data_IF_634300682025
#
_entry.id   IF_634300682025
#
_cell.length_a   1.000
_cell.length_b   1.000
_cell.length_c   1.000
_cell.angle_alpha   90.00
_cell.angle_beta   90.00
_cell.angle_gamma   90.00
#
_symmetry.space_group_name_H-M   'P 1'
#
loop_
_entity.id
_entity.type
_entity.pdbx_description
1 polymer ?
#
# COMPACT_ATOMS: atom_id res chain seq x y z
N UNK A 1 0.63 -3.28 30.74
CA UNK A 1 -0.34 -4.35 31.59
C UNK A 1 1.31 -5.27 31.40
N UNK A 2 1.03 -6.45 32.70
CA UNK A 2 2.31 -6.89 32.87
C UNK A 2 2.01 -8.19 32.18
N UNK A 3 3.32 -8.33 31.67
CA UNK A 3 3.39 -8.99 30.68
C UNK A 3 3.06 -9.47 29.22
N UNK A 4 3.19 -7.71 29.07
CA UNK A 4 3.17 -7.24 27.36
C UNK A 4 4.31 -6.30 26.99
N UNK A 5 5.06 -6.85 26.37
CA UNK A 5 6.30 -6.10 25.61
C UNK A 5 5.96 -5.93 23.86
N UNK A 6 6.77 -5.69 23.49
CA UNK A 6 6.53 -4.78 21.83
C UNK A 6 7.73 -4.23 21.50
N UNK A 7 8.91 -5.23 21.13
CA UNK A 7 10.23 -4.76 20.60
C UNK A 7 10.43 -5.04 19.02
N UNK A 8 10.76 -4.00 19.28
CA UNK A 8 11.07 -3.46 17.97
C UNK A 8 11.68 -4.47 16.98
N UNK A 9 11.07 -4.35 15.90
CA UNK A 9 12.65 -4.97 14.68
C UNK A 9 13.13 -3.84 13.87
N UNK A 10 14.11 -4.47 14.10
CA UNK A 10 15.50 -3.10 13.28
C UNK A 10 15.80 -3.74 11.96
N UNK A 11 16.11 -3.11 11.11
CA UNK A 11 17.07 -3.64 9.88
C UNK A 11 16.19 -3.48 8.75
N UNK A 12 15.10 -3.40 8.79
CA UNK A 12 14.01 -3.65 7.93
C UNK A 12 14.52 -2.66 6.34
N UNK A 13 14.40 -3.12 5.19
CA UNK A 13 14.49 -2.93 4.10
C UNK A 13 14.12 -1.98 3.41
N UNK A 14 12.63 -1.90 3.66
CA UNK A 14 11.26 -0.59 3.59
C UNK A 14 10.58 -0.32 4.90
N UNK A 15 10.15 1.03 4.21
CA UNK A 15 8.67 1.19 5.81
C UNK A 15 9.39 1.50 6.60
N UNK A 16 10.89 2.11 6.77
CA UNK A 16 11.55 2.17 8.00
C UNK A 16 10.84 3.51 9.01
N UNK A 17 10.36 4.33 8.31
CA UNK A 17 9.60 4.85 8.80
C UNK A 17 8.71 4.68 9.94
N UNK A 18 8.02 3.45 9.44
CA UNK A 18 6.58 2.60 10.27
C UNK A 18 7.49 1.98 11.44
N UNK A 19 6.62 2.30 12.83
CA UNK A 19 7.28 1.21 13.91
C UNK A 19 6.71 -0.30 13.16
N UNK A 20 7.48 -0.94 13.20
CA UNK A 20 7.18 -2.57 13.49
C UNK A 20 7.81 -3.32 14.29
N UNK A 21 7.36 -4.40 14.88
CA UNK A 21 7.79 -4.97 16.39
C UNK A 21 6.87 -6.21 16.74
N UNK A 22 7.30 -6.68 17.43
CA UNK A 22 6.52 -7.88 17.63
C UNK A 22 5.17 -7.78 19.45
N UNK A 23 4.50 -8.33 19.15
CA UNK A 23 3.89 -8.40 20.17
C UNK A 23 3.53 -9.24 21.24
N UNK A 24 4.75 -9.12 22.02
CA UNK A 24 4.69 -10.66 22.91
C UNK A 24 3.86 -11.07 24.23
N UNK A 25 3.05 -11.66 24.52
CA UNK A 25 1.83 -11.23 25.31
C UNK A 25 2.20 -12.94 26.20
N UNK A 26 3.05 -12.41 27.79
CA UNK A 26 3.40 -13.52 28.44
C UNK A 26 2.77 -13.40 29.73
N UNK A 27 1.48 -14.45 29.75
CA UNK A 27 0.25 -14.73 31.10
C UNK A 27 -0.49 -13.09 31.42
N UNK A 28 -0.64 -12.57 30.23
CA UNK A 28 -1.39 -11.05 30.32
C UNK A 28 -2.65 -11.84 30.37
N UNK A 29 -2.86 -11.00 31.98
CA UNK A 29 -4.44 -11.31 31.87
C UNK A 29 -5.63 -9.80 31.40
N UNK A 30 -6.35 -10.58 30.80
CA UNK A 30 -7.45 -9.99 29.77
C UNK A 30 -8.63 -9.39 30.60
N UNK A 31 -8.86 -8.37 31.03
CA UNK A 31 -10.44 -8.35 31.70
C UNK A 31 -12.04 -8.78 30.51
N UNK A 32 -12.86 -9.71 31.39
CA UNK A 32 -13.55 -10.22 30.34
C UNK A 32 -14.54 -8.95 29.84
N UNK A 33 -14.69 -8.01 30.11
CA UNK A 33 -15.21 -6.31 29.24
C UNK A 33 -14.42 -6.06 28.19
N UNK A 34 -13.11 -6.56 27.78
CA UNK A 34 -12.10 -6.51 26.50
C UNK A 34 -12.25 -7.50 25.74
N UNK A 35 -13.51 -8.61 25.59
CA UNK A 35 -14.06 -9.47 24.58
C UNK A 35 -14.39 -8.55 23.87
N UNK A 36 -14.21 -8.60 22.57
CA UNK A 36 -14.69 -7.83 21.30
C UNK A 36 -15.91 -8.34 21.06
N UNK A 37 -16.93 -7.78 21.22
CA UNK A 37 -18.67 -7.57 21.24
C UNK A 37 -18.90 -8.50 19.62
N UNK A 38 -19.34 -9.27 19.60
CA UNK A 38 -20.07 -9.91 18.30
C UNK A 38 -18.73 -10.91 17.03
N UNK A 39 -17.58 -10.66 17.93
CA UNK A 39 -16.83 -11.21 17.05
C UNK A 39 -16.35 -12.74 17.90
N UNK A 40 -16.42 -13.14 16.56
CA UNK A 40 -16.48 -15.16 16.92
C UNK A 40 -15.22 -15.66 15.40
N UNK A 41 -14.63 -16.35 16.02
CA UNK A 41 -13.72 -17.21 14.81
C UNK A 41 -12.97 -15.73 13.65
N UNK A 42 -12.65 -16.46 12.62
CA UNK A 42 -11.85 -15.49 11.64
C UNK A 42 -12.93 -14.62 11.04
N UNK A 43 -13.87 -14.39 11.28
CA UNK A 43 -14.78 -13.16 10.43
C UNK A 43 -14.60 -12.13 10.58
N UNK A 44 -14.03 -11.72 11.68
CA UNK A 44 -13.58 -10.59 12.22
C UNK A 44 -12.13 -9.71 11.64
N UNK A 45 -10.96 -10.67 11.50
CA UNK A 45 -9.98 -10.60 11.00
C UNK A 45 -10.29 -10.27 9.85
N UNK A 46 -10.98 -11.14 9.02
CA UNK A 46 -11.06 -10.64 7.24
C UNK A 46 -11.78 -10.02 6.95
N UNK A 47 -12.81 -9.25 7.90
CA UNK A 47 -13.51 -8.11 7.87
C UNK A 47 -12.53 -6.80 7.84
N UNK A 48 -11.50 -7.03 8.66
CA UNK A 48 -10.88 -5.85 8.50
C UNK A 48 -9.98 -5.70 7.80
N UNK A 49 -9.29 -6.89 7.27
CA UNK A 49 -8.26 -7.21 5.92
C UNK A 49 -9.11 -6.69 4.77
N UNK A 50 -10.34 -7.13 4.53
CA UNK A 50 -10.70 -6.84 3.36
C UNK A 50 -10.95 -5.46 2.61
N UNK A 51 -10.85 -4.08 3.97
CA UNK A 51 -10.63 -3.04 4.18
C UNK A 51 -9.33 -2.34 3.94
N UNK A 52 -8.74 -3.18 4.40
CA UNK A 52 -6.93 -3.40 4.27
C UNK A 52 -6.58 -3.48 3.14
N UNK A 53 -7.27 -4.39 2.52
CA UNK A 53 -6.75 -4.58 0.77
C UNK A 53 -7.44 -3.47 -0.34
N UNK A 54 -8.48 -2.62 -0.13
CA UNK A 54 -9.48 -1.84 -0.70
C UNK A 54 -8.35 -0.45 -0.28
N UNK A 55 -8.01 -0.46 1.37
CA UNK A 55 -7.09 1.11 1.55
C UNK A 55 -5.87 0.62 0.52
N UNK A 56 -5.22 -0.19 0.08
CA UNK A 56 -3.77 -0.95 0.01
C UNK A 56 -3.39 -0.14 -1.36
N UNK A 57 -4.97 -0.87 -2.37
CA UNK A 57 -4.81 -0.61 -3.49
C UNK A 57 -5.00 0.83 -3.92
N UNK A 58 -5.62 1.83 -3.08
CA UNK A 58 -5.22 3.17 -3.62
C UNK A 58 -3.69 3.73 -3.33
N UNK A 59 -3.37 3.05 -2.15
CA UNK A 59 -2.28 3.92 -2.14
C UNK A 59 -0.76 3.35 -2.81
N UNK A 60 -1.15 2.28 -3.01
CA UNK A 60 0.19 1.83 -4.12
C UNK A 60 -0.05 2.52 -5.58
N UNK A 61 -1.34 2.76 -6.29
CA UNK A 61 -1.77 3.84 -7.22
C UNK A 61 -1.28 5.20 -7.13
N UNK A 62 -1.23 5.16 -6.04
CA UNK A 62 -0.65 7.20 -5.75
C UNK A 62 1.10 7.30 -5.37
N UNK A 63 1.60 6.02 -5.24
CA UNK A 63 3.06 5.85 -5.25
C UNK A 63 3.31 5.78 -6.34
N UNK A 64 2.38 4.35 -7.43
CA UNK A 64 2.79 4.59 -8.87
C UNK A 64 2.55 5.82 -9.81
N UNK A 65 2.01 6.69 -9.71
CA UNK A 65 1.60 8.03 -10.18
C UNK A 65 2.91 8.51 -9.57
N UNK A 66 3.30 8.86 -8.13
CA UNK A 66 4.82 9.69 -7.65
C UNK A 66 5.99 8.91 -8.95
N UNK A 67 5.82 7.77 -9.02
CA UNK A 67 7.24 7.07 -9.58
C UNK A 67 7.15 7.80 -10.83
N UNK A 68 5.88 7.41 -11.60
CA UNK A 68 5.42 8.01 -12.85
C UNK A 68 5.75 9.45 -13.44
N UNK A 69 5.86 10.77 -12.41
CA UNK A 69 6.03 11.66 -12.71
C UNK A 69 7.41 12.12 -12.62
N UNK A 70 7.89 11.21 -11.63
CA UNK A 70 9.62 11.23 -10.95
C UNK A 70 10.03 11.10 -12.17
N UNK A 71 10.02 9.60 -13.11
CA UNK A 71 10.82 8.95 -14.13
C UNK A 71 10.79 9.82 -15.18
N UNK A 72 9.47 10.32 -15.82
CA UNK A 72 8.40 11.10 -16.90
C UNK A 72 9.84 12.55 -16.42
N UNK A 73 10.13 13.16 -15.55
CA UNK A 73 11.24 14.52 -15.16
C UNK A 73 12.23 13.92 -15.64
N UNK A 74 12.98 13.15 -15.02
CA UNK A 74 13.99 12.49 -15.39
C UNK A 74 14.55 12.42 -16.41
N UNK A 75 13.70 11.70 -17.70
CA UNK A 75 13.60 11.32 -18.56
C UNK A 75 13.70 12.48 -19.31
N UNK A 76 12.90 13.66 -19.61
CA UNK A 76 13.39 14.84 -20.03
C UNK A 76 14.38 15.99 -19.94
N UNK A 77 14.71 15.73 -18.55
CA UNK A 77 15.76 16.55 -18.18
C UNK A 77 17.29 15.68 -18.63
N UNK A 78 17.81 14.12 -18.09
CA UNK A 78 18.36 13.61 -18.79
C UNK A 78 19.08 13.81 -20.01
N UNK A 79 19.83 14.51 -20.48
CA UNK A 79 20.75 14.17 -21.87
C UNK A 79 21.69 13.09 -22.44
N UNK A 80 21.65 12.41 -23.34
CA UNK A 80 22.27 11.10 -23.83
C UNK A 80 22.30 11.26 -24.88
N UNK A 81 23.23 10.68 -25.86
CA UNK A 81 23.67 10.79 -27.40
C UNK A 81 23.28 12.19 -28.05
N UNK A 82 23.21 13.83 -27.06
CA UNK A 82 22.87 14.35 -27.47
C UNK A 82 21.61 14.94 -27.61
N UNK A 83 20.73 14.24 -26.92
CA UNK A 83 19.15 14.58 -26.70
C UNK A 83 18.68 14.46 -25.52
N UNK A 84 17.67 14.59 -24.90
CA UNK A 84 17.22 13.94 -23.89
C UNK A 84 16.35 12.40 -23.93
N UNK A 85 16.42 11.82 -23.14
CA UNK A 85 16.38 9.90 -22.72
C UNK A 85 14.72 9.96 -23.52
N UNK A 86 13.59 11.06 -23.07
CA UNK A 86 12.51 10.99 -23.47
C UNK A 86 12.39 10.83 -24.69
N UNK A 87 13.25 11.28 -25.29
CA UNK A 87 13.24 11.37 -27.30
C UNK A 87 13.37 9.93 -27.74
N UNK A 88 14.09 8.55 -26.83
CA UNK A 88 13.94 7.35 -27.21
C UNK A 88 12.62 6.57 -27.48
N UNK A 89 12.17 6.08 -28.09
CA UNK A 89 10.82 5.07 -28.42
C UNK A 89 10.67 4.02 -27.16
N UNK A 90 11.50 3.49 -26.89
CA UNK A 90 11.55 2.74 -25.57
C UNK A 90 11.41 3.19 -24.17
N UNK A 91 12.08 4.05 -24.34
CA UNK A 91 11.43 5.08 -23.05
C UNK A 91 10.12 5.54 -22.54
N UNK A 92 9.55 6.18 -24.13
CA UNK A 92 8.41 6.57 -24.37
C UNK A 92 7.57 5.27 -24.21
N UNK A 93 8.01 3.96 -24.77
CA UNK A 93 7.46 2.69 -24.55
C UNK A 93 6.59 2.56 -22.75
N UNK A 94 7.71 2.70 -22.18
CA UNK A 94 7.73 1.92 -20.81
C UNK A 94 6.80 3.31 -20.30
N UNK A 95 6.81 4.70 -20.61
CA UNK A 95 5.94 5.59 -20.19
C UNK A 95 4.70 5.65 -20.74
N UNK A 96 4.39 5.18 -21.62
CA UNK A 96 3.01 4.73 -22.05
C UNK A 96 2.42 4.04 -21.32
N UNK A 97 3.17 2.66 -21.34
CA UNK A 97 2.66 1.14 -20.64
C UNK A 97 2.41 1.35 -18.99
N UNK A 98 3.35 2.38 -18.48
CA UNK A 98 3.28 2.65 -16.92
C UNK A 98 1.37 3.58 -16.54
N UNK A 99 1.80 4.74 -17.60
CA UNK A 99 0.47 5.22 -17.41
C UNK A 99 -0.90 4.27 -17.77
N UNK A 100 -0.99 3.74 -18.61
CA UNK A 100 -1.78 2.62 -18.93
C UNK A 100 -2.60 2.05 -17.90
N UNK A 101 -1.65 1.19 -17.01
CA UNK A 101 -1.46 0.58 -15.85
C UNK A 101 -2.03 1.48 -14.37
N UNK A 102 -1.68 2.21 -14.72
CA UNK A 102 -1.82 3.18 -13.52
C UNK A 102 -3.19 3.77 -13.68
N UNK A 103 -3.49 4.02 -15.17
CA UNK A 103 -4.65 4.57 -15.53
C UNK A 103 -6.14 3.30 -15.30
N UNK A 104 -5.69 1.58 -15.52
CA UNK A 104 -6.67 0.95 -15.53
C UNK A 104 -7.42 0.45 -13.86
N UNK A 105 -5.56 0.40 -13.55
CA UNK A 105 -5.34 0.57 -11.74
C UNK A 105 -6.53 1.56 -10.74
N UNK A 106 -6.59 2.86 -11.43
CA UNK A 106 -7.46 3.95 -10.75
C UNK A 106 -8.55 3.39 -11.38
N UNK A 107 -8.90 3.30 -12.61
CA UNK A 107 -10.20 3.08 -12.83
C UNK A 107 -11.08 1.77 -11.61
N UNK A 108 -10.17 0.94 -11.60
CA UNK A 108 -10.57 -0.41 -11.03
C UNK A 108 -10.85 -0.26 -9.46
N UNK A 109 -10.51 0.74 -8.92
CA UNK A 109 -10.28 1.31 -7.46
C UNK A 109 -11.55 2.08 -7.28
N UNK A 110 -11.47 2.86 -8.23
CA UNK A 110 -13.02 3.61 -8.20
C UNK A 110 -14.18 3.25 -8.61
N UNK A 111 -14.05 2.01 -9.26
CA UNK A 111 -15.41 1.31 -9.52
C UNK A 111 -15.17 0.15 -8.11
N UNK A 112 -14.37 -0.24 -7.73
CA UNK A 112 -14.38 -1.39 -6.41
C UNK A 112 -15.27 -0.49 -5.08
N UNK A 113 -14.54 1.02 -5.09
CA UNK A 113 -15.27 2.08 -4.03
C UNK A 113 -16.80 2.03 -4.05
N UNK A 114 -17.78 1.76 -5.35
CA UNK A 114 -18.41 2.38 -5.81
C UNK A 114 -19.54 1.16 -5.33
N UNK A 115 -18.84 0.09 -5.36
CA UNK A 115 -19.62 -1.35 -5.41
C UNK A 115 -19.54 -1.30 -3.88
N UNK A 116 -18.36 -1.18 -3.31
CA UNK A 116 -18.60 -1.01 -1.47
C UNK A 116 -19.77 -0.36 -0.87
N UNK A 117 -19.50 1.36 -1.65
CA UNK A 117 -21.04 1.99 -0.81
C UNK A 117 -21.71 1.65 -1.57
N UNK A 118 -21.91 0.56 -2.36
CA UNK A 118 -23.25 -0.18 -2.84
C UNK A 118 -23.86 -1.82 -2.01
N UNK A 119 -22.96 -1.72 -0.69
CA UNK A 119 -22.67 -2.75 -0.48
C UNK A 119 -22.45 -4.59 -1.31
N UNK A 120 -21.96 -4.08 -2.36
CA UNK A 120 -21.63 -5.35 -3.05
C UNK A 120 -19.91 -5.99 -2.91
#
# INVERSE_FOLDING_TARGET
MRGLSTPKIEGKFSLRASATGMIVMDAVEVPEENILPGASGLAGPFGCLNNARYGIAWGTLGAAEFCLHTARQYTLDRIQFGVPLARNQLIQKKLADMLTEITLGLHACLQLGRLKDQDK
#
